data_IF_545238479252
#
_entry.id   IF_545238479252
#
_cell.length_a   1.000
_cell.length_b   1.000
_cell.length_c   1.000
_cell.angle_alpha   90.00
_cell.angle_beta   90.00
_cell.angle_gamma   90.00
#
_symmetry.space_group_name_H-M   'P 1'
#
loop_
_entity.id
_entity.type
_entity.pdbx_description
1 polymer ?
#
# COMPACT_ATOMS: atom_id res chain seq x y z
N UNK A 1 22.69 -10.10 -4.70
CA UNK A 1 21.80 -10.51 -5.54
C UNK A 1 20.26 -10.82 -5.28
N UNK A 2 19.24 -9.67 -5.28
CA UNK A 2 17.93 -9.98 -4.92
C UNK A 2 17.26 -11.57 -5.10
N UNK A 3 16.89 -12.29 -4.42
CA UNK A 3 16.13 -13.65 -4.77
C UNK A 3 15.26 -13.21 -6.10
N UNK A 4 14.74 -14.72 -6.47
CA UNK A 4 14.26 -14.88 -7.51
C UNK A 4 12.26 -14.60 -6.71
N UNK A 5 12.69 -15.64 -6.06
CA UNK A 5 11.26 -15.50 -5.07
C UNK A 5 11.03 -15.80 -3.58
N UNK A 6 11.01 -14.82 -3.30
CA UNK A 6 10.50 -14.23 -1.29
C UNK A 6 10.21 -15.48 -0.38
N UNK A 7 10.34 -15.40 0.68
CA UNK A 7 9.94 -16.88 1.46
C UNK A 7 8.75 -16.36 1.98
N UNK A 8 7.85 -15.61 2.49
CA UNK A 8 7.06 -15.11 2.86
C UNK A 8 5.71 -16.13 2.54
N UNK A 9 5.10 -17.09 3.50
CA UNK A 9 3.97 -18.15 3.18
C UNK A 9 2.73 -17.74 3.67
N UNK A 10 3.18 -16.52 4.51
CA UNK A 10 1.59 -16.27 5.36
C UNK A 10 1.27 -15.09 4.48
N UNK A 11 -0.39 -15.52 4.56
CA UNK A 11 -1.88 -15.04 3.69
C UNK A 11 -2.08 -14.08 4.62
N UNK A 12 -2.27 -13.95 5.47
CA UNK A 12 -3.42 -12.85 6.23
C UNK A 12 -2.68 -12.83 8.01
N UNK A 13 -2.22 -11.84 8.83
CA UNK A 13 -2.78 -11.77 10.23
C UNK A 13 -3.89 -12.09 11.09
N UNK A 14 -4.24 -12.71 12.21
CA UNK A 14 -5.58 -12.73 12.31
C UNK A 14 -6.21 -11.85 12.89
N UNK A 15 -7.19 -10.90 12.42
CA UNK A 15 -7.82 -9.90 12.71
C UNK A 15 -8.22 -9.66 14.46
N UNK A 16 -7.74 -8.40 14.79
CA UNK A 16 -8.72 -8.09 16.10
C UNK A 16 -10.30 -8.75 16.25
N UNK A 17 -10.92 -9.18 17.40
CA UNK A 17 -11.88 -9.65 17.46
C UNK A 17 -12.48 -8.10 17.06
N UNK A 18 -13.84 -8.59 16.27
CA UNK A 18 -14.69 -7.92 15.54
C UNK A 18 -14.25 -7.00 14.53
N UNK A 19 -13.34 -7.15 14.15
CA UNK A 19 -12.17 -6.66 13.22
C UNK A 19 -13.03 -7.18 11.69
N UNK A 20 -12.99 -8.44 11.29
CA UNK A 20 -12.94 -9.60 10.46
C UNK A 20 -14.12 -8.76 9.35
N UNK A 21 -15.24 -8.45 9.76
CA UNK A 21 -16.05 -8.07 8.89
C UNK A 21 -15.76 -6.98 7.91
N UNK A 22 -15.39 -5.84 8.55
CA UNK A 22 -14.59 -4.34 8.21
C UNK A 22 -13.60 -4.56 7.67
N UNK A 23 -12.66 -5.31 7.91
CA UNK A 23 -11.76 -5.41 6.82
C UNK A 23 -12.12 -6.27 5.50
N UNK A 24 -13.09 -6.93 5.56
CA UNK A 24 -13.43 -7.62 4.59
C UNK A 24 -14.25 -7.09 3.58
N UNK A 25 -15.08 -5.89 3.94
CA UNK A 25 -15.58 -5.13 3.20
C UNK A 25 -14.62 -3.73 2.53
N UNK A 26 -13.56 -3.29 3.43
CA UNK A 26 -12.77 -2.76 2.94
C UNK A 26 -11.77 -3.21 1.44
N UNK A 27 -11.35 -4.57 1.62
CA UNK A 27 -10.98 -5.36 0.52
C UNK A 27 -11.58 -5.29 -0.79
N UNK A 28 -13.02 -5.80 -0.84
CA UNK A 28 -14.01 -5.99 -1.48
C UNK A 28 -14.07 -4.22 -2.15
N UNK A 29 -13.65 -3.24 -1.38
CA UNK A 29 -13.85 -1.99 -2.09
C UNK A 29 -12.00 -1.51 -2.63
N UNK A 30 -11.27 -2.31 -2.37
CA UNK A 30 -9.68 -2.81 -2.67
C UNK A 30 -10.25 -2.95 -4.43
N UNK A 31 -10.83 -4.10 -4.52
CA UNK A 31 -11.17 -4.72 -5.87
C UNK A 31 -11.72 -4.07 -6.67
N UNK A 32 -12.91 -3.69 -6.23
CA UNK A 32 -13.93 -3.00 -6.95
C UNK A 32 -13.32 -1.63 -7.54
N UNK A 33 -12.50 -1.13 -6.53
CA UNK A 33 -11.44 0.34 -7.65
C UNK A 33 -10.50 0.26 -8.33
N UNK A 34 -10.54 -1.37 -8.98
CA UNK A 34 -9.31 -1.71 -9.51
C UNK A 34 -7.84 -1.80 -8.45
N UNK A 35 -7.60 -1.24 -7.19
CA UNK A 35 -6.42 -1.26 -6.68
C UNK A 35 -5.81 -2.70 -6.06
N UNK A 36 -6.97 -3.55 -6.48
CA UNK A 36 -6.59 -5.10 -6.29
C UNK A 36 -7.20 -5.45 -7.60
N UNK A 37 -6.09 -6.73 -8.10
CA UNK A 37 -6.79 -7.05 -9.50
C UNK A 37 -6.58 -8.43 -9.08
N UNK A 38 -7.07 -9.45 -9.96
CA UNK A 38 -6.97 -10.97 -10.10
C UNK A 38 -5.82 -10.75 -10.64
N UNK A 39 -4.82 -11.61 -9.88
CA UNK A 39 -3.13 -12.61 -10.62
C UNK A 39 -3.18 -12.97 -11.83
N UNK A 40 -2.88 -12.74 -12.77
CA UNK A 40 -2.91 -13.58 -14.23
C UNK A 40 -1.60 -14.59 -14.18
N UNK A 41 -1.57 -15.53 -13.49
CA UNK A 41 -0.43 -16.86 -13.64
C UNK A 41 0.26 -16.85 -15.28
N UNK A 42 -1.22 -16.58 -16.43
CA UNK A 42 -0.57 -16.74 -18.09
C UNK A 42 0.02 -15.98 -18.07
N UNK A 43 -0.39 -14.66 -17.41
CA UNK A 43 0.61 -13.53 -18.33
C UNK A 43 1.94 -13.39 -17.47
N UNK A 44 1.68 -13.40 -16.15
CA UNK A 44 2.79 -12.72 -15.20
C UNK A 44 3.96 -14.03 -14.73
N UNK A 45 3.22 -15.19 -14.91
CA UNK A 45 3.95 -16.80 -14.41
C UNK A 45 3.56 -16.75 -13.25
N UNK A 46 4.71 -17.76 -12.17
CA UNK A 46 4.05 -17.72 -10.71
C UNK A 46 4.45 -16.40 -9.78
N UNK A 47 3.51 -16.35 -8.92
CA UNK A 47 4.01 -15.37 -7.93
C UNK A 47 4.97 -15.48 -7.31
N UNK A 48 5.99 -14.58 -6.92
CA UNK A 48 7.39 -14.20 -6.67
C UNK A 48 7.48 -14.05 -5.67
N UNK A 49 6.37 -13.25 -5.00
CA UNK A 49 6.27 -12.67 -3.18
C UNK A 49 4.81 -12.79 -2.80
N UNK A 50 4.73 -12.92 -1.56
CA UNK A 50 3.56 -12.86 -1.24
C UNK A 50 3.34 -12.63 -0.01
N UNK A 51 2.41 -10.93 -0.05
CA UNK A 51 2.53 -9.83 1.03
C UNK A 51 1.37 -10.33 2.25
N UNK A 52 1.65 -10.41 3.15
CA UNK A 52 0.77 -10.49 4.38
C UNK A 52 -0.20 -9.80 4.63
N UNK A 53 -1.33 -9.62 4.60
CA UNK A 53 -2.34 -8.58 5.05
C UNK A 53 -2.77 -8.92 6.33
N UNK A 54 -3.08 -7.64 6.97
CA UNK A 54 -3.11 -7.09 8.41
C UNK A 54 -4.24 -5.95 8.90
N UNK A 55 -5.02 -6.49 9.07
CA UNK A 55 -6.30 -5.88 9.49
C UNK A 55 -6.43 -5.18 10.87
N UNK A 56 -5.86 -3.66 10.64
CA UNK A 56 -5.27 -2.81 11.58
C UNK A 56 -6.37 -2.03 12.32
N UNK A 57 -7.05 -1.93 13.24
CA UNK A 57 -8.07 -1.05 13.56
C UNK A 57 -7.76 0.33 14.00
N UNK A 58 -8.50 1.26 13.59
CA UNK A 58 -8.00 2.72 14.01
C UNK A 58 -9.17 3.01 15.17
N UNK A 59 -9.22 3.07 16.09
CA UNK A 59 -9.86 3.25 17.33
C UNK A 59 -10.81 4.18 16.83
N UNK A 60 -9.69 5.86 17.21
CA UNK A 60 -9.95 7.19 16.82
C UNK A 60 -11.15 7.26 15.59
N UNK A 61 -10.60 6.19 14.58
CA UNK A 61 -11.51 6.85 13.17
C UNK A 61 -12.71 6.04 13.25
N UNK A 62 -12.96 5.05 14.33
CA UNK A 62 -14.01 3.88 13.97
C UNK A 62 -14.20 3.54 12.66
N UNK A 63 -12.56 2.82 12.40
CA UNK A 63 -12.37 1.88 10.73
C UNK A 63 -11.24 1.18 11.00
N UNK A 64 -11.21 0.30 10.27
CA UNK A 64 -10.67 -0.75 10.25
C UNK A 64 -9.46 -0.47 8.21
N UNK A 65 -8.41 -0.86 8.47
CA UNK A 65 -7.70 -0.78 7.60
C UNK A 65 -6.85 -1.86 7.17
N UNK A 66 -7.04 -2.00 6.03
CA UNK A 66 -5.96 -3.56 5.07
C UNK A 66 -4.92 -2.53 5.53
N UNK A 67 -3.44 -3.41 5.86
CA UNK A 67 -2.52 -3.56 5.66
C UNK A 67 -1.44 -4.01 4.83
N UNK A 68 -0.47 -3.88 4.03
CA UNK A 68 0.18 -4.85 3.14
C UNK A 68 1.82 -4.65 3.91
N UNK A 69 2.23 -6.19 4.72
CA UNK A 69 3.15 -5.92 5.25
C UNK A 69 4.51 -6.49 4.09
N UNK A 70 5.25 -5.22 3.77
CA UNK A 70 6.10 -4.85 3.45
C UNK A 70 7.55 -5.47 3.67
N UNK A 71 7.20 -5.81 4.68
CA UNK A 71 8.85 -6.08 5.65
C UNK A 71 9.80 -6.67 4.66
N UNK A 72 9.43 -7.93 3.94
CA UNK A 72 10.56 -8.66 3.46
C UNK A 72 10.51 -8.30 2.03
N UNK A 73 9.75 -7.33 1.13
CA UNK A 73 9.69 -6.95 -0.15
C UNK A 73 11.14 -5.68 0.16
N UNK A 74 10.50 -4.77 1.16
CA UNK A 74 11.70 -4.01 1.42
C UNK A 74 13.22 -3.84 1.66
N UNK A 75 13.55 -5.24 2.00
CA UNK A 75 15.15 -5.78 2.19
C UNK A 75 15.56 -5.84 0.80
N UNK A 76 14.88 -5.67 -0.23
CA UNK A 76 15.13 -6.23 -1.71
C UNK A 76 15.27 -4.65 -2.55
N UNK A 77 14.35 -3.66 -1.84
CA UNK A 77 14.14 -2.71 -2.58
C UNK A 77 15.36 -1.69 -2.27
N UNK A 78 16.40 -0.93 -3.13
CA UNK A 78 16.92 0.11 -3.23
C UNK A 78 16.14 1.55 -2.26
N UNK A 79 16.97 2.10 -1.74
CA UNK A 79 16.00 3.13 -0.88
C UNK A 79 16.32 3.73 -2.08
N UNK A 80 15.39 4.88 -2.41
CA UNK A 80 14.95 6.03 -3.18
C UNK A 80 14.61 6.85 -2.66
N UNK A 81 15.43 7.96 -2.01
CA UNK A 81 14.67 9.25 -1.30
C UNK A 81 14.30 10.27 -1.76
N UNK A 82 14.14 10.19 -3.39
CA UNK A 82 13.52 11.22 -4.48
C UNK A 82 14.46 12.91 -4.00
N UNK A 83 13.82 13.83 -4.39
CA UNK A 83 13.66 15.29 -3.95
C UNK A 83 12.49 15.22 -2.77
N UNK A 84 12.64 13.69 -1.99
CA UNK A 84 11.56 14.45 -1.26
C UNK A 84 12.07 15.71 0.10
N UNK A 85 13.05 16.49 -0.15
CA UNK A 85 13.21 17.75 0.48
C UNK A 85 12.31 18.44 0.08
N UNK A 86 10.83 18.52 0.51
CA UNK A 86 10.21 19.79 0.89
C UNK A 86 11.39 20.37 1.94
N UNK A 87 12.13 20.69 1.27
CA UNK A 87 13.08 22.02 2.22
C UNK A 87 12.23 22.98 2.82
N UNK A 88 12.79 22.86 4.54
CA UNK A 88 11.72 24.18 5.25
C UNK A 88 11.84 25.17 4.52
N UNK A 89 12.50 25.64 3.53
CA UNK A 89 12.79 26.59 2.66
C UNK A 89 11.03 26.89 1.77
N UNK A 90 10.44 25.54 1.07
CA UNK A 90 9.21 25.76 0.42
C UNK A 90 8.07 25.68 1.26
N UNK A 91 8.20 25.28 2.26
CA UNK A 91 7.07 25.27 3.45
C UNK A 91 7.22 26.87 4.33
N UNK A 92 8.13 27.64 3.98
CA UNK A 92 8.53 28.71 4.31
C UNK A 92 7.59 29.73 3.20
N UNK A 93 7.64 29.59 2.50
CA UNK A 93 7.62 30.25 0.64
C UNK A 93 6.25 29.70 1.02
N UNK A 94 5.58 28.92 0.88
CA UNK A 94 3.95 28.81 1.33
C UNK A 94 3.03 29.34 2.39
N UNK A 95 4.00 29.40 3.47
CA UNK A 95 3.36 30.34 4.60
C UNK A 95 3.71 31.76 4.38
N UNK A 96 4.26 32.35 3.64
CA UNK A 96 3.92 33.50 3.05
C UNK A 96 3.03 33.98 1.73
N UNK A 97 2.22 33.23 1.16
CA UNK A 97 1.50 33.28 0.14
C UNK A 97 0.49 33.82 0.29
N UNK A 98 0.25 34.40 2.33
CA UNK A 98 -0.86 35.28 2.43
C UNK A 98 -2.85 34.37 2.86
N UNK A 99 -3.29 34.85 2.63
CA UNK A 99 -4.50 34.50 3.10
C UNK A 99 -5.55 33.57 2.01
N UNK A 100 -5.23 33.96 0.93
CA UNK A 100 -5.76 33.45 -0.55
C UNK A 100 -5.07 32.24 -1.08
N UNK A 101 -5.10 31.16 -0.29
CA UNK A 101 -4.45 30.06 -0.45
C UNK A 101 -5.45 29.07 0.27
N UNK A 102 -5.55 27.88 -0.74
CA UNK A 102 -6.51 26.47 -0.43
C UNK A 102 -5.33 25.11 0.22
N UNK A 103 -5.82 24.60 1.44
CA UNK A 103 -5.40 22.94 1.07
C UNK A 103 -5.90 22.14 0.87
N UNK A 104 -5.23 21.40 0.01
CA UNK A 104 -5.49 20.18 -0.59
C UNK A 104 -5.45 19.32 -0.31
N UNK A 105 -5.55 17.91 0.04
CA UNK A 105 -5.41 16.61 0.94
C UNK A 105 -5.95 15.88 -0.13
N UNK A 106 -4.86 14.83 -1.18
CA UNK A 106 -5.29 13.57 -2.27
C UNK A 106 -5.70 12.57 -1.24
N UNK A 107 -6.99 12.37 -1.55
CA UNK A 107 -7.44 10.84 -0.40
C UNK A 107 -7.07 9.45 -1.33
N UNK A 108 -6.35 8.98 -0.76
CA UNK A 108 -5.67 7.67 -0.84
C UNK A 108 -4.71 8.22 -1.56
N UNK A 109 -3.99 9.12 -1.81
CA UNK A 109 -2.94 9.36 -2.91
C UNK A 109 -2.34 8.17 -3.79
N UNK A 110 -1.42 7.53 -3.31
CA UNK A 110 -0.68 6.18 -3.18
C UNK A 110 -1.72 5.39 -4.31
N UNK A 111 -2.30 4.69 -3.90
CA UNK A 111 -3.61 3.92 -4.44
C UNK A 111 -3.77 4.36 -5.92
N UNK A 112 -3.77 6.03 -6.31
CA UNK A 112 -3.81 6.45 -7.11
C UNK A 112 -2.93 6.27 -8.07
N UNK A 113 -1.66 6.25 -8.11
CA UNK A 113 -0.71 5.62 -8.71
C UNK A 113 -0.31 4.15 -9.17
N UNK A 114 -0.40 3.97 -10.66
CA UNK A 114 -0.05 2.24 -10.49
C UNK A 114 1.55 2.01 -10.50
N UNK A 115 1.55 0.54 -9.71
CA UNK A 115 2.85 -0.07 -10.31
C UNK A 115 3.02 -0.75 -11.56
N UNK A 116 4.66 -1.00 -11.98
CA UNK A 116 4.21 -0.90 -13.70
C UNK A 116 3.91 -2.35 -13.04
N UNK A 117 3.49 -3.72 -14.73
CA UNK A 117 2.65 -4.66 -14.34
C UNK A 117 4.04 -5.23 -14.37
N UNK A 118 5.14 -5.25 -14.58
CA UNK A 118 6.56 -6.20 -14.34
C UNK A 118 7.14 -6.37 -12.56
N UNK A 119 6.38 -5.96 -12.23
CA UNK A 119 6.80 -6.21 -10.52
C UNK A 119 5.34 -6.18 -9.84
N UNK A 120 4.22 -6.39 -10.54
CA UNK A 120 3.24 -7.00 -9.69
C UNK A 120 3.63 -8.88 -9.43
N UNK A 121 4.14 -9.57 -9.91
CA UNK A 121 4.43 -10.90 -9.30
C UNK A 121 5.23 -10.73 -7.69
N UNK A 122 5.84 -9.52 -7.55
CA UNK A 122 6.47 -9.70 -5.96
C UNK A 122 5.25 -8.61 -5.27
N UNK A 123 4.11 -8.33 -5.70
CA UNK A 123 2.99 -7.60 -4.87
C UNK A 123 1.94 -8.39 -4.74
N UNK A 124 2.07 -9.74 -4.78
CA UNK A 124 0.55 -10.65 -4.59
C UNK A 124 0.45 -10.60 -3.06
N UNK A 125 -1.10 -10.89 -3.19
CA UNK A 125 -2.19 -11.09 -1.48
C UNK A 125 -3.09 -12.10 -2.04
N UNK A 126 -3.04 -12.54 -0.61
CA UNK A 126 -4.69 -13.86 -1.19
C UNK A 126 -5.19 -13.63 0.27
N UNK A 127 -6.85 -13.48 -0.51
CA UNK A 127 -7.92 -12.79 0.04
C UNK A 127 -9.06 -14.00 0.36
#
# INVERSE_FOLDING_TARGET
>A
MAPEVLRNTRKEYQPAEGARASHENELKSWIQNGWLVPYDEVKFGPPKALIPLMAVTQRRKNKVRPVLDFREVNTHIDAFTANCDVCSHKLRNWRRQGTNVSILDLKKAYLQVHVDESLWPYQTVII
#
